data_IF_424209479516
#
_entry.id   IF_424209479516
#
_cell.length_a   1.000
_cell.length_b   1.000
_cell.length_c   1.000
_cell.angle_alpha   90.00
_cell.angle_beta   90.00
_cell.angle_gamma   90.00
#
_symmetry.space_group_name_H-M   'P 1'
#
loop_
_entity.id
_entity.type
_entity.pdbx_description
1 polymer ?
#
# COMPACT_ATOMS: atom_id res chain seq x y z
N UNK A 1 11.88 -15.59 12.94
CA UNK A 1 11.14 -14.19 12.59
C UNK A 1 9.89 -14.82 11.69
N UNK A 2 8.76 -14.15 11.70
CA UNK A 2 7.58 -13.78 10.54
C UNK A 2 7.76 -13.89 9.39
N UNK A 3 7.82 -14.81 8.64
CA UNK A 3 8.09 -14.61 7.05
C UNK A 3 6.66 -13.75 6.70
N UNK A 4 7.46 -12.20 6.71
CA UNK A 4 6.55 -11.18 5.93
C UNK A 4 6.67 -11.07 4.36
N UNK A 5 5.55 -11.47 3.87
CA UNK A 5 5.26 -11.76 2.15
C UNK A 5 5.18 -10.65 1.59
N UNK A 6 6.53 -10.69 0.71
CA UNK A 6 6.57 -9.12 0.09
C UNK A 6 4.88 -9.22 -0.35
N UNK A 7 4.61 -7.69 -0.35
CA UNK A 7 3.97 -7.67 -1.19
C UNK A 7 4.23 -6.97 -2.07
N UNK A 8 3.24 -7.84 -3.35
CA UNK A 8 3.13 -7.61 -4.79
C UNK A 8 2.23 -6.64 -5.27
N UNK A 9 2.33 -5.44 -5.92
CA UNK A 9 1.38 -4.12 -5.92
C UNK A 9 1.48 -4.67 -7.68
N UNK A 10 0.88 -4.78 -8.17
CA UNK A 10 0.53 -4.35 -9.45
C UNK A 10 -0.03 -3.11 -10.06
N UNK A 11 0.55 -2.96 -10.73
CA UNK A 11 0.93 -1.54 -11.27
C UNK A 11 -0.32 -0.92 -12.65
N UNK A 12 -0.69 -2.33 -13.28
CA UNK A 12 -1.61 -2.09 -13.87
C UNK A 12 -3.20 -1.80 -13.07
N UNK A 13 -3.33 -1.87 -12.05
CA UNK A 13 -4.34 -2.28 -11.12
C UNK A 13 -4.53 -1.05 -10.28
N UNK A 14 -2.97 -0.28 -9.81
CA UNK A 14 -3.14 0.37 -8.44
C UNK A 14 -2.17 1.70 -9.05
N UNK A 15 -1.45 1.65 -10.33
CA UNK A 15 -1.57 3.01 -11.04
C UNK A 15 -1.98 4.25 -11.09
N UNK A 16 -0.30 5.30 -10.31
CA UNK A 16 -1.45 6.62 -9.72
C UNK A 16 -2.48 6.39 -8.60
N UNK A 17 -2.11 5.54 -7.79
CA UNK A 17 -2.88 4.97 -6.37
C UNK A 17 -2.30 5.04 -5.22
N UNK A 18 -3.15 5.33 -4.16
CA UNK A 18 -2.51 5.16 -2.72
C UNK A 18 -2.96 3.54 -2.54
N UNK A 19 -1.95 3.05 -1.96
CA UNK A 19 -2.32 1.74 -1.30
C UNK A 19 -2.17 1.49 0.28
N UNK A 20 -2.65 1.03 0.89
CA UNK A 20 -2.58 0.64 2.40
C UNK A 20 -2.63 -0.90 2.28
N UNK A 21 -1.16 -1.36 3.14
CA UNK A 21 -0.61 -2.66 3.04
C UNK A 21 -0.57 -3.23 5.23
N UNK A 22 -1.41 -4.39 4.98
CA UNK A 22 -1.40 -4.95 6.38
C UNK A 22 -1.20 -6.60 6.03
N UNK A 23 -0.11 -6.88 6.79
CA UNK A 23 0.33 -7.90 7.04
C UNK A 23 0.78 -9.04 5.50
N UNK A 24 1.48 -7.83 4.60
CA UNK A 24 1.83 -8.50 3.59
C UNK A 24 0.68 -8.19 2.18
N UNK A 25 -0.27 -7.83 2.95
CA UNK A 25 -1.76 -7.51 2.13
C UNK A 25 -2.26 -6.15 1.54
N UNK A 26 -2.64 -5.92 0.21
CA UNK A 26 -3.17 -4.72 0.24
C UNK A 26 -4.52 -4.68 0.42
N UNK A 27 -5.25 -4.29 1.48
CA UNK A 27 -5.96 -3.99 2.19
C UNK A 27 -7.07 -2.77 1.78
N UNK A 28 -6.39 -1.72 1.04
CA UNK A 28 -7.36 -0.68 0.95
C UNK A 28 -6.66 0.05 -0.87
N UNK A 29 -7.25 0.97 -1.90
CA UNK A 29 -6.33 2.46 -2.45
C UNK A 29 -7.29 3.06 -2.45
N UNK A 30 -6.90 3.94 -2.98
CA UNK A 30 -7.58 5.61 -3.34
C UNK A 30 -6.90 6.41 -4.04
N UNK A 31 -7.43 7.49 -4.43
CA UNK A 31 -6.71 8.29 -4.77
C UNK A 31 -6.24 9.67 -3.97
N UNK A 32 -6.41 9.45 -2.75
CA UNK A 32 -5.69 10.61 -1.71
C UNK A 32 -5.60 9.28 -0.57
N UNK A 33 -4.84 10.05 0.52
CA UNK A 33 -3.93 9.60 1.70
C UNK A 33 -5.60 9.39 2.61
N UNK A 34 -6.32 10.22 2.77
CA UNK A 34 -7.62 10.31 3.46
C UNK A 34 -8.75 8.86 3.15
N UNK A 35 -8.64 9.07 1.44
CA UNK A 35 -9.63 7.73 1.46
C UNK A 35 -9.16 6.54 1.65
N UNK A 36 -7.73 6.72 1.50
CA UNK A 36 -7.03 5.01 2.07
C UNK A 36 -7.19 4.82 3.59
N UNK A 37 -6.75 6.27 3.90
CA UNK A 37 -7.15 5.84 5.69
C UNK A 37 -7.99 5.17 6.13
N UNK A 38 -9.37 6.37 5.78
CA UNK A 38 -11.00 5.59 5.62
C UNK A 38 -11.25 4.28 5.33
N UNK A 39 -11.01 4.12 4.13
CA UNK A 39 -11.35 2.28 3.80
C UNK A 39 -10.36 1.44 4.39
N UNK A 40 -9.15 1.63 4.93
CA UNK A 40 -8.21 1.00 5.95
C UNK A 40 -8.83 0.27 6.78
N UNK A 41 -9.34 1.33 7.67
CA UNK A 41 -10.37 2.01 9.11
C UNK A 41 -11.43 1.13 8.98
N UNK A 42 -12.36 0.86 7.69
CA UNK A 42 -13.48 0.34 7.75
C UNK A 42 -12.88 -1.02 7.12
N UNK A 43 -12.19 -1.89 6.45
CA UNK A 43 -11.97 -2.81 6.46
C UNK A 43 -11.07 -3.85 7.02
N UNK A 44 -10.22 -3.03 7.88
CA UNK A 44 -9.26 -3.58 9.01
C UNK A 44 -9.25 -2.49 10.47
N UNK A 45 -10.57 -2.30 11.15
CA UNK A 45 -10.93 -1.41 12.93
C UNK A 45 -9.93 -1.71 13.34
N UNK A 46 -9.63 -3.11 13.81
CA UNK A 46 -8.93 -3.88 14.74
C UNK A 46 -7.09 -3.40 14.62
N UNK A 47 -6.84 -2.87 13.49
CA UNK A 47 -5.40 -2.51 13.21
C UNK A 47 -5.38 -1.60 13.87
N UNK A 48 -3.96 -1.31 14.46
CA UNK A 48 -3.68 0.26 14.69
C UNK A 48 -2.84 0.81 13.40
N UNK A 49 -3.31 1.49 13.18
CA UNK A 49 -2.64 2.63 12.12
C UNK A 49 -0.79 2.65 11.93
N UNK A 50 -0.29 2.85 13.23
CA UNK A 50 1.03 1.99 13.10
C UNK A 50 1.67 0.50 12.71
N UNK A 51 0.65 -0.11 12.00
CA UNK A 51 0.50 -1.81 11.40
C UNK A 51 0.64 -1.77 10.02
N UNK A 52 -0.07 -0.14 9.61
CA UNK A 52 -0.70 -0.11 8.24
C UNK A 52 0.50 0.99 7.48
N UNK A 53 1.12 0.21 6.43
CA UNK A 53 1.67 0.69 5.75
C UNK A 53 1.59 1.58 4.08
N UNK A 54 1.40 3.08 4.18
CA UNK A 54 1.19 3.37 3.05
C UNK A 54 2.18 3.53 1.66
N UNK A 55 1.60 3.29 0.64
CA UNK A 55 2.41 3.51 -0.32
C UNK A 55 1.60 4.44 -1.91
N UNK A 56 2.62 5.35 -2.15
CA UNK A 56 2.20 5.70 -3.34
C UNK A 56 2.63 5.01 -4.78
N UNK A 57 1.79 4.25 -5.37
CA UNK A 57 2.17 3.96 -6.61
C UNK A 57 2.06 4.54 -7.93
N UNK A 58 3.36 4.28 -8.72
CA UNK A 58 3.56 5.58 -10.08
C UNK A 58 2.19 5.09 -10.97
N UNK A 59 2.27 6.23 -11.76
CA UNK A 59 1.03 6.03 -12.94
C UNK A 59 2.22 4.84 -13.94
N UNK A 60 3.06 5.45 -14.36
CA UNK A 60 4.22 4.99 -15.47
C UNK A 60 5.20 4.15 -14.51
N UNK A 61 6.08 3.08 -15.10
CA UNK A 61 7.16 3.11 -14.63
C UNK A 61 7.73 3.29 -14.06
N UNK A 62 9.02 3.26 -12.59
CA UNK A 62 9.36 4.20 -11.77
C UNK A 62 10.57 3.32 -11.66
N UNK A 63 11.52 3.28 -11.85
CA UNK A 63 12.80 2.62 -11.30
C UNK A 63 13.70 3.59 -10.55
N UNK A 64 14.23 2.37 -9.35
CA UNK A 64 14.82 3.10 -8.27
C UNK A 64 16.53 2.91 -9.16
N UNK A 65 17.52 3.60 -9.47
CA UNK A 65 18.71 3.06 -9.84
C UNK A 65 19.22 3.19 -8.58
N UNK A 66 20.16 1.83 -8.48
CA UNK A 66 20.82 2.08 -7.11
C UNK A 66 22.73 2.25 -7.84
N UNK A 67 22.83 4.03 -7.62
CA UNK A 67 24.41 4.58 -8.09
C UNK A 67 24.96 3.76 -6.24
N UNK A 68 26.37 2.83 -6.82
CA UNK A 68 27.05 2.34 -5.96
C UNK A 68 28.23 3.42 -6.54
#
# INVERSE_FOLDING_TARGET
MKKYKTPIIDVKKYGGKQVAIAGGHIIASGRTLEEVIRRAKMIAPQKPLSEIRIFSVPKTLSVIYHVS
#
